data_IF_184456709143
#
_entry.id   IF_184456709143
#
_cell.length_a   1.000
_cell.length_b   1.000
_cell.length_c   1.000
_cell.angle_alpha   90.00
_cell.angle_beta   90.00
_cell.angle_gamma   90.00
#
_symmetry.space_group_name_H-M   'P 1'
#
loop_
_entity.id
_entity.type
_entity.pdbx_description
1 polymer ?
#
# COMPACT_ATOMS: atom_id res chain seq x y z
N UNK A 1 20.04 -2.62 -4.08
CA UNK A 1 19.99 -2.54 -2.67
C UNK A 1 18.83 -1.69 -2.63
N UNK A 2 18.14 -2.28 -1.11
CA UNK A 2 16.82 -1.35 -0.91
C UNK A 2 17.12 -1.70 0.88
N UNK A 3 17.29 -0.39 1.10
CA UNK A 3 17.31 0.07 2.73
C UNK A 3 16.28 0.82 3.61
N UNK A 4 15.99 0.09 4.19
CA UNK A 4 14.88 0.08 5.12
C UNK A 4 15.63 0.75 6.52
N UNK A 5 14.97 1.59 7.46
CA UNK A 5 15.19 1.76 8.97
C UNK A 5 14.39 1.45 9.46
N UNK A 6 14.38 1.29 10.85
CA UNK A 6 13.31 1.50 11.65
C UNK A 6 13.69 1.90 13.32
N UNK A 7 12.69 2.35 13.88
CA UNK A 7 12.87 2.84 15.21
C UNK A 7 11.73 1.56 15.93
N UNK A 8 11.52 1.35 16.67
CA UNK A 8 10.74 0.67 17.92
C UNK A 8 11.11 0.89 19.63
N UNK A 9 10.03 1.06 20.52
CA UNK A 9 10.11 1.22 22.01
C UNK A 9 9.78 -0.08 22.33
N UNK A 10 10.65 -1.10 23.25
CA UNK A 10 10.63 -2.14 24.22
C UNK A 10 10.99 -1.80 25.34
N UNK A 11 9.92 -1.10 26.57
CA UNK A 11 10.31 -0.86 27.57
C UNK A 11 11.13 0.54 27.50
N UNK A 12 12.52 0.58 28.17
CA UNK A 12 13.32 2.02 28.30
C UNK A 12 14.03 2.02 27.00
N UNK A 13 14.46 0.61 26.31
CA UNK A 13 15.32 0.49 25.43
C UNK A 13 14.88 0.91 23.88
N UNK A 14 15.13 1.79 22.94
CA UNK A 14 15.09 1.99 21.96
C UNK A 14 15.66 0.99 21.00
N UNK A 15 15.06 0.06 20.11
CA UNK A 15 15.37 -1.28 19.15
C UNK A 15 15.48 -0.28 18.33
N UNK A 16 16.19 -0.24 17.21
CA UNK A 16 16.55 0.21 16.14
C UNK A 16 16.99 -1.16 14.78
N UNK A 17 16.07 -1.12 13.82
CA UNK A 17 16.41 -2.73 13.02
C UNK A 17 16.31 -2.26 11.99
N UNK A 18 17.51 -2.37 11.52
CA UNK A 18 17.72 -1.61 9.85
C UNK A 18 18.04 -3.30 8.83
N UNK A 19 16.64 -3.20 7.64
CA UNK A 19 16.31 -3.79 6.88
C UNK A 19 17.26 -4.08 5.61
N UNK A 20 17.87 -4.65 5.32
CA UNK A 20 18.99 -4.64 3.51
C UNK A 20 17.87 -5.66 2.79
N UNK A 21 17.86 -5.04 2.21
CA UNK A 21 16.69 -6.63 0.74
C UNK A 21 17.82 -6.13 -0.28
N UNK A 22 18.61 -7.16 -0.68
CA UNK A 22 19.40 -7.63 -1.74
C UNK A 22 18.44 -8.35 -2.82
N UNK A 23 19.52 -8.76 -4.16
CA UNK A 23 18.71 -9.21 -4.61
C UNK A 23 18.29 -11.08 -4.23
N UNK A 24 19.34 -11.63 -4.01
CA UNK A 24 18.63 -12.66 -3.49
C UNK A 24 19.37 -13.31 -2.34
N UNK A 25 19.23 -12.19 -1.17
CA UNK A 25 19.50 -12.21 -0.05
C UNK A 25 19.30 -11.25 0.99
N UNK A 26 18.61 -11.17 2.25
CA UNK A 26 17.84 -10.00 3.17
C UNK A 26 18.52 -10.84 4.16
N UNK A 27 18.66 -9.26 4.96
CA UNK A 27 19.78 -9.22 5.97
C UNK A 27 18.94 -8.11 7.30
N UNK A 28 18.40 -8.45 8.55
CA UNK A 28 18.24 -8.05 9.96
C UNK A 28 19.47 -7.35 10.54
N UNK A 29 19.50 -6.17 10.96
CA UNK A 29 20.47 -5.61 11.79
C UNK A 29 20.04 -5.12 12.99
N UNK A 30 20.63 -5.62 13.64
CA UNK A 30 20.48 -4.47 14.73
C UNK A 30 21.12 -3.15 14.65
N UNK A 31 20.49 -2.11 14.91
CA UNK A 31 21.27 -1.07 14.51
C UNK A 31 21.63 -0.45 15.98
N UNK A 32 21.39 -0.65 16.99
CA UNK A 32 22.69 0.11 18.33
C UNK A 32 23.63 -0.77 18.11
N UNK A 33 23.63 -2.19 18.06
CA UNK A 33 24.91 -3.05 18.31
C UNK A 33 25.64 -2.97 16.22
N UNK A 34 24.82 -2.67 15.56
CA UNK A 34 25.68 -3.06 14.58
C UNK A 34 25.64 -4.50 13.80
N UNK A 35 25.22 -5.14 14.42
CA UNK A 35 24.99 -6.54 14.32
C UNK A 35 24.32 -7.80 13.38
N UNK A 36 24.73 -8.60 12.59
CA UNK A 36 23.74 -9.17 11.78
C UNK A 36 22.49 -10.01 12.77
N UNK A 37 21.12 -9.86 13.00
CA UNK A 37 20.61 -10.81 13.98
C UNK A 37 20.40 -11.82 12.96
N UNK A 38 19.97 -11.69 11.48
CA UNK A 38 19.46 -12.66 10.95
C UNK A 38 19.79 -11.99 9.51
N UNK A 39 20.27 -13.66 8.88
CA UNK A 39 20.49 -13.62 6.89
C UNK A 39 19.54 -14.95 6.44
N UNK A 40 18.58 -14.35 5.87
CA UNK A 40 17.71 -15.07 5.15
C UNK A 40 17.86 -15.02 3.77
N UNK A 41 18.25 -16.40 2.78
CA UNK A 41 18.31 -16.70 1.63
C UNK A 41 16.72 -16.36 1.02
N UNK A 42 17.10 -15.54 -0.18
CA UNK A 42 15.45 -15.23 -0.61
C UNK A 42 15.36 -15.73 -1.95
N UNK A 43 14.37 -15.76 -2.39
CA UNK A 43 14.33 -15.71 -4.48
C UNK A 43 14.44 -14.56 -5.01
N UNK A 44 14.58 -14.69 -6.01
CA UNK A 44 15.30 -13.50 -6.34
C UNK A 44 14.52 -12.38 -6.53
N UNK A 45 14.85 -11.50 -6.24
CA UNK A 45 14.06 -10.40 -5.90
C UNK A 45 15.13 -9.34 -6.66
N UNK A 46 14.89 -8.86 -8.35
CA UNK A 46 15.53 -7.52 -8.29
C UNK A 46 14.67 -6.63 -8.53
N UNK A 47 13.66 -6.22 -8.17
CA UNK A 47 13.11 -5.22 -8.08
C UNK A 47 12.83 -4.82 -6.48
N UNK A 48 14.08 -5.68 -5.61
CA UNK A 48 13.64 -5.57 -4.28
C UNK A 48 12.16 -5.26 -3.25
N UNK A 49 11.28 -6.00 -4.56
CA UNK A 49 10.19 -6.37 -3.41
C UNK A 49 9.91 -6.45 -1.66
N UNK A 50 9.29 -5.48 -0.63
CA UNK A 50 9.34 -6.25 0.27
C UNK A 50 8.22 -5.23 0.94
N UNK A 51 7.62 -5.60 2.03
CA UNK A 51 6.78 -4.14 2.73
C UNK A 51 7.07 -4.68 4.25
N UNK A 52 7.16 -3.24 5.51
CA UNK A 52 7.33 -3.65 6.39
C UNK A 52 6.44 -2.76 7.41
N UNK A 53 5.91 -3.52 8.69
CA UNK A 53 4.96 -3.01 9.25
C UNK A 53 5.80 -2.16 10.72
N UNK A 54 5.71 -0.86 10.68
CA UNK A 54 6.60 -0.36 11.62
C UNK A 54 5.86 -0.31 13.11
N UNK A 55 5.52 -1.37 13.66
CA UNK A 55 4.89 -1.49 14.67
C UNK A 55 5.30 -1.85 15.51
N UNK A 56 5.84 -1.59 17.24
CA UNK A 56 6.76 -2.17 17.65
C UNK A 56 6.30 -3.52 18.46
N UNK A 57 5.26 -3.93 18.56
CA UNK A 57 4.56 -5.82 18.78
C UNK A 57 4.77 -6.18 18.11
N UNK A 58 3.93 -5.61 16.74
CA UNK A 58 3.65 -5.63 15.28
C UNK A 58 4.33 -5.61 14.25
N UNK A 59 5.76 -5.92 14.60
CA UNK A 59 7.00 -5.23 13.43
C UNK A 59 7.33 -6.55 12.33
N UNK A 60 6.82 -6.48 11.36
CA UNK A 60 7.07 -7.60 10.39
C UNK A 60 7.82 -7.08 9.32
N UNK A 61 8.16 -7.81 8.65
CA UNK A 61 9.00 -7.82 6.96
C UNK A 61 8.26 -9.07 6.53
N UNK A 62 7.59 -8.56 5.03
CA UNK A 62 6.91 -9.27 4.14
C UNK A 62 8.42 -9.38 2.79
N UNK A 63 8.63 -10.67 2.40
CA UNK A 63 9.09 -10.51 1.12
C UNK A 63 9.02 -11.72 0.19
N UNK A 64 9.06 -11.88 -1.06
CA UNK A 64 8.75 -12.75 -1.83
C UNK A 64 8.80 -14.24 -1.54
N UNK A 65 8.22 -15.23 -1.94
CA UNK A 65 8.62 -16.63 -1.54
C UNK A 65 8.61 -17.35 -2.63
N UNK A 66 8.04 -16.56 -4.16
CA UNK A 66 8.62 -17.30 -5.01
C UNK A 66 8.46 -15.99 -6.78
N UNK A 67 9.44 -16.65 -7.51
CA UNK A 67 9.37 -15.73 -8.75
C UNK A 67 8.10 -16.24 -9.33
N UNK A 68 8.10 -17.13 -9.80
CA UNK A 68 6.67 -17.57 -10.46
C UNK A 68 5.34 -17.61 -10.18
N UNK A 69 5.12 -17.16 -8.76
CA UNK A 69 3.53 -17.30 -8.04
C UNK A 69 3.88 -15.51 -7.32
N UNK A 70 2.34 -15.51 -6.56
CA UNK A 70 2.25 -14.27 -5.94
C UNK A 70 2.22 -14.79 -4.79
N UNK A 71 3.51 -15.54 -3.96
CA UNK A 71 3.49 -15.58 -2.33
C UNK A 71 4.84 -14.85 -1.71
N UNK A 72 4.17 -14.94 -0.94
CA UNK A 72 5.11 -14.20 0.29
C UNK A 72 5.25 -14.55 1.79
N UNK A 73 6.39 -14.80 2.25
CA UNK A 73 6.93 -14.83 3.77
C UNK A 73 6.71 -13.89 4.54
N UNK A 74 6.40 -13.72 5.38
CA UNK A 74 6.17 -12.83 6.70
C UNK A 74 6.99 -13.53 7.94
N UNK A 75 8.27 -12.87 8.44
CA UNK A 75 8.64 -12.45 9.65
C UNK A 75 8.18 -11.61 10.35
N UNK A 76 9.04 -12.34 11.42
CA UNK A 76 8.67 -10.77 12.65
C UNK A 76 10.28 -10.38 13.03
N UNK A 77 10.08 -9.12 12.29
CA UNK A 77 11.11 -8.78 12.65
C UNK A 77 12.38 -8.35 13.88
N UNK A 78 11.32 -7.91 15.30
CA UNK A 78 11.81 -7.75 16.36
C UNK A 78 12.51 -9.22 16.69
N UNK A 79 12.30 -10.60 16.85
CA UNK A 79 12.46 -11.44 16.83
C UNK A 79 12.74 -12.46 15.31
N UNK A 80 13.61 -12.11 14.80
CA UNK A 80 13.51 -13.07 13.16
C UNK A 80 13.17 -14.53 13.58
N UNK A 81 12.16 -14.73 13.15
CA UNK A 81 11.16 -15.86 13.12
C UNK A 81 10.29 -15.67 11.66
N UNK A 82 10.43 -17.05 11.41
CA UNK A 82 8.80 -17.19 9.77
C UNK A 82 8.16 -17.06 10.67
N UNK A 83 7.16 -16.48 10.41
CA UNK A 83 5.52 -16.61 10.84
C UNK A 83 4.56 -17.64 10.07
N UNK A 84 4.56 -16.97 8.71
CA UNK A 84 3.65 -17.57 7.48
C UNK A 84 4.08 -17.21 6.42
N UNK A 85 3.29 -18.12 5.76
CA UNK A 85 3.43 -18.14 3.93
C UNK A 85 2.12 -17.25 3.88
N UNK A 86 2.00 -16.60 2.83
CA UNK A 86 0.46 -16.17 2.13
C UNK A 86 1.08 -16.26 0.80
N UNK A 87 -0.08 -17.46 0.13
CA UNK A 87 0.05 -17.62 -1.21
C UNK A 87 -1.33 -16.49 -1.69
N UNK A 88 -0.63 -15.77 -2.37
CA UNK A 88 -1.70 -14.70 -2.29
C UNK A 88 -2.39 -14.39 -4.15
N UNK A 89 -1.08 -15.14 -5.24
CA UNK A 89 -1.54 -14.57 -6.37
C UNK A 89 -1.12 -15.38 -7.34
N UNK A 90 -1.33 -16.40 -8.18
CA UNK A 90 -0.96 -17.17 -9.09
C UNK A 90 -0.01 -16.70 -10.36
N UNK A 91 0.11 -15.18 -10.00
CA UNK A 91 1.48 -15.00 -10.25
C UNK A 91 2.12 -13.87 -9.73
N UNK A 92 4.19 -13.63 -9.95
CA UNK A 92 4.40 -13.23 -9.10
C UNK A 92 3.77 -12.15 -8.45
N UNK A 93 4.41 -11.34 -7.29
CA UNK A 93 3.95 -10.14 -6.75
C UNK A 93 4.32 -9.04 -7.45
N UNK A 94 3.54 -7.89 -7.30
CA UNK A 94 4.38 -6.67 -7.89
C UNK A 94 4.55 -5.41 -7.02
N UNK A 95 4.03 -5.65 -5.92
CA UNK A 95 3.36 -5.04 -4.91
C UNK A 95 3.08 -5.32 -3.30
N UNK A 96 3.57 -5.13 -2.31
CA UNK A 96 3.10 -5.15 -0.97
C UNK A 96 2.91 -3.89 -0.04
N UNK A 97 1.79 -4.27 0.52
CA UNK A 97 2.09 -3.20 2.24
C UNK A 97 1.49 -3.87 3.36
N UNK A 98 2.06 -3.38 4.47
CA UNK A 98 1.78 -3.64 5.53
C UNK A 98 0.62 -2.34 5.92
N UNK A 99 -0.64 -2.67 7.43
CA UNK A 99 -1.03 -1.75 7.80
C UNK A 99 -0.17 -0.88 8.86
N UNK A 100 -0.28 -0.12 9.12
CA UNK A 100 0.67 0.39 10.44
C UNK A 100 0.11 -0.29 11.66
N UNK A 101 -0.16 -0.84 11.81
CA UNK A 101 -0.45 -1.95 13.31
C UNK A 101 -0.31 -3.30 13.08
N UNK A 102 0.57 -3.61 11.48
CA UNK A 102 1.03 -5.07 11.03
C UNK A 102 0.02 -5.78 11.35
N UNK A 103 -1.41 -5.46 11.31
CA UNK A 103 -2.69 -6.83 11.27
C UNK A 103 -2.79 -7.06 9.97
N UNK A 104 -2.65 -6.57 8.96
CA UNK A 104 -3.47 -6.92 7.16
C UNK A 104 -2.02 -6.77 6.40
N UNK A 105 -2.00 -7.13 5.91
CA UNK A 105 -0.62 -7.48 4.46
C UNK A 105 -1.98 -7.14 2.82
N UNK A 106 -1.27 -5.85 2.51
CA UNK A 106 -1.94 -5.70 1.00
C UNK A 106 -1.25 -7.00 -0.25
N UNK A 107 -1.58 -7.00 -0.68
CA UNK A 107 -0.81 -7.81 -2.06
C UNK A 107 -1.51 -7.21 -3.50
N UNK A 108 -0.55 -7.37 -3.94
CA UNK A 108 -1.04 -6.87 -5.83
C UNK A 108 0.02 -8.16 -6.68
N UNK A 109 -0.69 -8.75 -7.61
CA UNK A 109 0.64 -9.45 -8.67
C UNK A 109 0.85 -8.86 -9.64
N UNK A 110 1.94 -8.95 -10.55
CA UNK A 110 2.23 -8.48 -11.87
C UNK A 110 1.24 -8.37 -12.86
N UNK A 111 0.11 -9.32 -12.86
CA UNK A 111 -1.06 -8.84 -13.66
C UNK A 111 -2.21 -7.19 -12.82
N UNK A 112 -1.84 -7.56 -11.68
CA UNK A 112 -2.36 -6.36 -11.16
C UNK A 112 -4.35 -5.80 -11.28
N UNK A 113 -4.93 -6.91 -11.75
CA UNK A 113 -6.30 -6.68 -12.08
C UNK A 113 -7.04 -6.76 -10.23
N UNK A 114 -6.06 -7.74 -9.42
CA UNK A 114 -6.82 -7.84 -8.08
C UNK A 114 -6.08 -7.58 -6.89
N UNK A 115 -6.33 -7.19 -6.23
CA UNK A 115 -5.61 -6.30 -4.70
C UNK A 115 -6.21 -7.34 -3.46
N UNK A 116 -5.40 -8.36 -2.88
CA UNK A 116 -6.08 -8.78 -1.87
C UNK A 116 -5.39 -8.61 -0.61
N UNK A 117 -6.05 -8.60 0.64
CA UNK A 117 -5.81 -8.33 2.07
C UNK A 117 -6.02 -9.74 2.56
N UNK A 118 -4.82 -9.83 3.83
CA UNK A 118 -4.79 -10.72 4.26
C UNK A 118 -4.59 -10.64 5.98
N UNK A 119 -5.40 -11.04 6.44
CA UNK A 119 -4.72 -11.17 8.24
C UNK A 119 -3.83 -11.51 8.55
N UNK A 120 -2.68 -11.10 9.02
CA UNK A 120 -1.13 -11.83 9.44
C UNK A 120 -1.35 -12.75 10.14
N UNK A 121 -1.71 -12.88 11.19
CA UNK A 121 -1.56 -13.64 12.40
C UNK A 121 -2.07 -14.98 11.65
N UNK A 122 -3.25 -14.94 11.07
CA UNK A 122 -3.79 -16.05 10.46
C UNK A 122 -3.55 -16.43 9.34
N UNK A 123 -3.01 -16.13 8.44
CA UNK A 123 -2.62 -16.40 7.11
C UNK A 123 -3.83 -16.28 6.17
N UNK A 124 -5.05 -15.57 6.69
CA UNK A 124 -6.12 -16.04 5.79
C UNK A 124 -6.63 -14.60 5.12
N UNK A 125 -7.17 -14.75 3.74
CA UNK A 125 -7.69 -13.86 2.84
C UNK A 125 -8.78 -12.94 3.45
N UNK A 126 -8.88 -11.51 3.86
CA UNK A 126 -10.10 -10.63 5.14
C UNK A 126 -10.46 -10.03 3.57
N UNK A 127 -9.95 -9.62 2.73
CA UNK A 127 -10.55 -9.14 0.78
C UNK A 127 -9.98 -9.22 0.22
N UNK A 128 -10.72 -9.13 -0.94
CA UNK A 128 -10.18 -9.25 -2.77
C UNK A 128 -11.19 -8.64 -3.17
N UNK A 129 -10.52 -7.09 -3.51
CA UNK A 129 -10.69 -5.89 -4.37
C UNK A 129 -10.40 -6.17 -5.99
N UNK A 130 -11.50 -6.23 -6.92
CA UNK A 130 -10.80 -5.67 -8.35
C UNK A 130 -10.14 -4.08 -8.40
N UNK A 131 -9.69 -4.37 -8.98
CA UNK A 131 -8.71 -2.54 -9.42
C UNK A 131 -9.30 -2.32 -10.84
N UNK A 132 -9.81 -3.05 -11.72
CA UNK A 132 -10.03 -3.28 -13.02
C UNK A 132 -10.46 -4.50 -13.54
N UNK A 133 -10.56 -4.34 -15.29
CA UNK A 133 -11.06 -5.57 -16.03
C UNK A 133 -9.40 -5.57 -16.80
N UNK A 134 -8.72 -4.85 -16.66
CA UNK A 134 -7.76 -4.72 -17.87
C UNK A 134 -6.47 -4.37 -16.66
N UNK A 135 -4.95 -5.84 -17.06
CA UNK A 135 -4.08 -5.46 -16.57
C UNK A 135 -3.78 -4.23 -16.46
N UNK A 136 -3.35 -3.51 -15.86
CA UNK A 136 -2.27 -2.46 -14.87
C UNK A 136 -1.15 -2.69 -13.97
N UNK A 137 0.40 -2.21 -13.49
CA UNK A 137 1.39 -2.66 -12.64
C UNK A 137 0.82 -1.83 -11.86
N UNK A 138 0.86 -2.31 -10.63
CA UNK A 138 0.55 -1.37 -9.33
C UNK A 138 1.88 -1.28 -9.06
N UNK A 139 2.12 0.33 -8.63
CA UNK A 139 3.02 0.76 -8.35
C UNK A 139 3.42 1.00 -6.96
N UNK A 140 2.53 1.24 -5.89
CA UNK A 140 1.95 1.76 -4.79
C UNK A 140 1.10 1.15 -4.09
N UNK A 141 1.03 0.79 -2.73
CA UNK A 141 -0.24 0.29 -2.27
C UNK A 141 0.17 1.10 -1.09
N UNK A 142 -1.37 1.66 -0.09
CA UNK A 142 -1.12 2.44 0.94
C UNK A 142 -2.76 1.78 2.15
N UNK A 143 -2.19 1.85 3.44
CA UNK A 143 -3.57 1.54 4.23
C UNK A 143 -3.93 2.86 5.02
N UNK A 144 -4.57 3.28 4.68
CA UNK A 144 -4.70 4.36 5.89
C UNK A 144 -4.47 3.87 7.17
N UNK A 145 -3.81 5.52 7.46
CA UNK A 145 -3.53 5.05 9.39
C UNK A 145 -4.67 4.70 9.78
N UNK A 146 -4.37 3.52 11.14
CA UNK A 146 -5.00 2.90 12.05
C UNK A 146 -4.29 2.46 13.44
N UNK A 147 -4.66 2.61 14.61
CA UNK A 147 -4.62 1.73 15.86
C UNK A 147 -5.16 0.46 15.51
N UNK A 148 -6.59 0.27 15.37
CA UNK A 148 -7.16 -1.42 15.38
C UNK A 148 -7.46 -2.11 14.19
N UNK A 149 -7.85 -1.13 13.25
CA UNK A 149 -8.87 -1.48 11.74
C UNK A 149 -8.23 -0.51 10.82
N UNK A 150 -7.82 -0.10 9.75
CA UNK A 150 -7.59 0.39 8.70
C UNK A 150 -8.86 0.29 7.48
N UNK A 151 -9.65 1.65 8.08
CA UNK A 151 -11.06 2.02 7.20
C UNK A 151 -10.49 1.99 5.46
N UNK A 152 -9.19 2.26 5.20
CA UNK A 152 -9.41 2.37 3.40
C UNK A 152 -8.13 1.97 3.03
N UNK A 153 -8.07 1.45 2.15
CA UNK A 153 -6.82 0.74 1.06
C UNK A 153 -6.83 1.91 -0.16
N UNK A 154 -5.49 2.39 -0.62
CA UNK A 154 -4.99 2.89 -1.70
C UNK A 154 -4.26 2.23 -2.65
N UNK A 155 -4.74 2.49 -4.19
CA UNK A 155 -3.44 1.89 -4.82
C UNK A 155 -3.12 2.77 -6.39
N UNK A 156 -1.99 3.05 -6.67
CA UNK A 156 -1.60 3.36 -7.76
C UNK A 156 -0.80 2.93 -8.52
N UNK A 157 -1.53 2.96 -10.25
CA UNK A 157 -0.82 2.01 -11.02
C UNK A 157 -0.40 2.60 -12.27
N UNK A 158 0.15 1.53 -13.19
CA UNK A 158 0.75 2.76 -14.42
C UNK A 158 -0.27 3.09 -15.27
N UNK A 159 -1.28 2.98 -15.34
CA UNK A 159 -2.36 3.73 -15.87
C UNK A 159 -2.97 5.28 -15.55
N UNK A 160 -1.74 5.25 -14.45
CA UNK A 160 -1.99 6.87 -14.03
C UNK A 160 -2.73 7.20 -12.87
N UNK A 161 -3.85 6.05 -12.49
CA UNK A 161 -5.25 5.87 -12.04
C UNK A 161 -4.93 5.96 -10.18
N UNK A 162 -5.38 6.49 -9.34
CA UNK A 162 -5.51 5.31 -8.15
C UNK A 162 -7.22 4.83 -7.77
N UNK A 163 -6.53 3.93 -7.02
CA UNK A 163 -8.36 3.25 -6.73
C UNK A 163 -8.25 3.03 -5.20
N UNK A 164 -9.26 3.42 -4.45
CA UNK A 164 -9.48 3.96 -3.27
C UNK A 164 -10.55 2.45 -2.88
N UNK A 165 -10.05 2.01 -1.90
CA UNK A 165 -11.41 0.60 -1.37
C UNK A 165 -11.31 0.99 -0.23
N UNK A 166 -12.64 0.65 0.41
CA UNK A 166 -12.76 0.72 1.77
C UNK A 166 -13.26 -0.65 2.49
N UNK A 167 -12.80 -1.19 3.77
CA UNK A 167 -12.31 -2.26 4.14
C UNK A 167 -13.89 -2.80 5.14
N UNK A 168 -14.70 -1.57 5.16
CA UNK A 168 -15.68 -1.73 6.00
C UNK A 168 -16.82 -2.67 4.92
N UNK A 169 -17.14 -4.17 5.90
CA UNK A 169 -18.20 -4.79 4.56
C UNK A 169 -19.33 -3.76 4.40
N UNK A 170 -19.82 -3.01 5.72
CA UNK A 170 -20.83 -2.28 5.97
C UNK A 170 -21.37 -1.13 4.43
N UNK A 171 -20.24 -0.55 4.20
CA UNK A 171 -20.07 0.22 3.06
C UNK A 171 -19.91 -0.68 1.79
N UNK A 172 -19.53 -1.91 1.88
CA UNK A 172 -19.27 -3.01 0.49
C UNK A 172 -20.75 -3.59 0.22
N UNK A 173 -21.67 -3.48 1.56
CA UNK A 173 -23.13 -4.28 0.97
C UNK A 173 -24.06 -3.45 0.20
N UNK A 174 -23.37 -1.85 0.09
CA UNK A 174 -24.96 -1.21 -0.10
C UNK A 174 -25.70 -1.39 -1.37
N UNK A 175 -24.87 -2.14 -2.67
CA UNK A 175 -25.67 -2.08 -3.90
C UNK A 175 -26.03 -3.74 -3.92
N UNK A 176 -26.32 -4.68 -2.58
CA UNK A 176 -26.46 -5.91 -2.41
C UNK A 176 -27.93 -6.09 -2.87
N UNK A 177 -29.13 -4.79 -2.88
CA UNK A 177 -30.37 -5.32 -3.14
C UNK A 177 -31.43 -5.32 -3.91
N UNK A 178 -30.13 -5.75 -5.15
CA UNK A 178 -31.35 -5.98 -6.19
C UNK A 178 -30.76 -7.70 -6.77
N UNK A 179 -29.53 -8.47 -5.81
CA UNK A 179 -29.73 -9.51 -6.86
C UNK A 179 -29.83 -10.97 -6.04
N UNK A 180 -31.55 -10.58 -6.06
CA UNK A 180 -32.19 -12.04 -5.30
C UNK A 180 -32.58 -13.16 -6.23
N UNK A 181 -31.77 -13.51 -7.35
CA UNK A 181 -32.24 -14.26 -8.01
C UNK A 181 -31.11 -15.09 -8.85
N UNK A 182 -29.95 -14.92 -8.32
CA UNK A 182 -28.65 -15.77 -9.02
C UNK A 182 -28.37 -17.30 -7.29
N UNK A 183 -28.72 -17.55 -6.38
CA UNK A 183 -27.89 -17.91 -5.52
C UNK A 183 -28.44 -19.51 -5.51
N UNK A 184 -28.53 -20.28 -6.51
CA UNK A 184 -28.75 -21.97 -6.48
C UNK A 184 -27.51 -23.12 -6.89
N UNK A 185 -26.16 -22.14 -6.65
CA UNK A 185 -24.67 -22.78 -7.24
C UNK A 185 -23.76 -22.78 -6.09
N UNK A 186 -23.53 -24.50 -5.20
CA UNK A 186 -23.02 -24.29 -4.15
C UNK A 186 -21.35 -23.78 -4.98
N UNK A 187 -20.59 -23.18 -4.49
CA UNK A 187 -19.29 -22.42 -5.15
C UNK A 187 -19.49 -20.91 -5.79
N UNK A 188 -20.44 -20.14 -6.10
CA UNK A 188 -20.53 -18.92 -6.54
C UNK A 188 -20.44 -17.99 -5.74
N UNK A 189 -20.74 -18.36 -4.54
CA UNK A 189 -20.49 -17.07 -3.48
C UNK A 189 -19.38 -16.40 -3.58
N UNK A 190 -18.03 -17.02 -3.40
CA UNK A 190 -16.61 -16.70 -3.74
C UNK A 190 -16.39 -16.07 -5.08
N UNK A 191 -16.96 -16.16 -6.23
CA UNK A 191 -16.61 -15.78 -7.21
C UNK A 191 -17.76 -14.41 -7.89
N UNK A 192 -19.25 -14.57 -6.75
CA UNK A 192 -19.69 -13.21 -7.04
C UNK A 192 -19.08 -11.89 -6.21
N UNK A 193 -18.58 -11.98 -5.33
CA UNK A 193 -17.92 -11.26 -4.20
C UNK A 193 -16.67 -10.33 -4.75
N UNK A 194 -16.05 -11.35 -5.50
CA UNK A 194 -14.87 -10.22 -6.77
C UNK A 194 -15.59 -9.76 -7.66
N UNK A 195 -16.66 -9.68 -8.05
CA UNK A 195 -16.97 -9.02 -9.60
C UNK A 195 -18.18 -7.93 -9.33
N UNK A 196 -17.68 -7.35 -8.14
CA UNK A 196 -18.43 -6.06 -8.13
C UNK A 196 -18.03 -4.60 -8.08
N UNK A 197 -18.05 -3.90 -9.33
CA UNK A 197 -17.20 -2.91 -9.21
C UNK A 197 -17.78 -1.54 -7.98
N UNK A 198 -18.62 -1.33 -7.33
CA UNK A 198 -20.01 -0.64 -6.83
C UNK A 198 -19.18 -0.64 -5.81
N UNK A 199 -18.14 -0.70 -5.18
CA UNK A 199 -17.54 -0.19 -4.00
C UNK A 199 -15.71 0.07 -3.64
N UNK A 200 -15.60 0.87 -5.33
CA UNK A 200 -14.37 1.13 -5.26
C UNK A 200 -14.16 2.48 -6.42
N UNK A 201 -13.71 3.34 -5.66
CA UNK A 201 -13.46 4.90 -6.27
C UNK A 201 -12.43 4.99 -6.91
N UNK A 202 -12.40 5.62 -7.99
CA UNK A 202 -11.37 5.65 -9.27
C UNK A 202 -11.09 7.06 -9.46
N UNK A 203 -10.03 7.27 -9.05
CA UNK A 203 -9.69 8.99 -9.19
C UNK A 203 -8.43 8.22 -10.91
N UNK A 204 -8.51 9.24 -11.61
CA UNK A 204 -7.86 9.53 -13.00
C UNK A 204 -6.91 10.50 -12.83
N UNK A 205 -5.71 9.90 -13.70
CA UNK A 205 -4.77 11.29 -14.07
C UNK A 205 -4.18 11.72 -12.29
N UNK A 206 -3.71 10.97 -11.62
CA UNK A 206 -3.13 11.19 -10.18
C UNK A 206 -1.67 11.52 -10.64
N UNK A 207 -1.07 11.19 -11.82
CA UNK A 207 -0.23 11.08 -12.57
C UNK A 207 0.11 10.85 -13.56
N UNK A 208 1.07 11.09 -14.47
CA UNK A 208 0.90 10.32 -15.79
C UNK A 208 1.04 9.46 -16.28
N UNK A 209 0.38 8.78 -16.93
CA UNK A 209 0.49 7.02 -17.15
C UNK A 209 2.64 6.63 -17.24
N UNK A 210 2.33 5.53 -17.04
CA UNK A 210 3.70 4.90 -16.97
C UNK A 210 4.32 5.56 -15.77
N UNK A 211 4.26 6.61 -15.25
CA UNK A 211 5.57 7.36 -14.46
C UNK A 211 5.46 6.48 -12.70
N UNK A 212 6.23 5.90 -12.47
CA UNK A 212 6.45 5.18 -11.26
C UNK A 212 5.63 6.06 -10.49
N UNK A 213 5.18 5.71 -9.20
CA UNK A 213 4.25 6.65 -7.71
C UNK A 213 4.50 5.99 -6.98
N UNK A 214 5.05 6.35 -5.89
CA UNK A 214 4.75 6.06 -3.91
C UNK A 214 3.43 6.81 -3.70
N UNK A 215 2.79 5.94 -3.13
CA UNK A 215 1.53 6.99 -2.45
C UNK A 215 1.62 6.31 -0.84
N UNK A 216 1.11 7.86 -0.25
CA UNK A 216 0.63 7.19 1.28
C UNK A 216 -0.57 8.15 1.58
N UNK A 217 -1.95 7.23 1.93
CA UNK A 217 -2.64 7.62 2.89
C UNK A 217 -2.32 8.49 4.13
N UNK A 218 -2.46 10.08 3.95
CA UNK A 218 -2.18 10.99 4.87
C UNK A 218 -2.77 10.40 6.41
N UNK A 219 -4.46 10.66 5.97
CA UNK A 219 -5.47 10.64 6.98
C UNK A 219 -7.06 10.40 6.61
N UNK A 220 -7.73 9.81 7.15
CA UNK A 220 -9.27 9.64 7.08
C UNK A 220 -9.99 9.81 8.09
N UNK A 221 -10.53 11.19 7.83
CA UNK A 221 -11.75 11.90 8.44
C UNK A 221 -12.94 11.57 8.02
N UNK A 222 -13.53 11.75 9.20
CA UNK A 222 -15.37 11.39 9.04
C UNK A 222 -16.00 12.78 9.42
N UNK A 223 -17.00 12.90 8.40
CA UNK A 223 -17.99 13.50 8.91
C UNK A 223 -18.85 13.70 10.49
N UNK A 224 -18.96 14.29 11.20
CA UNK A 224 -19.66 14.39 12.92
C UNK A 224 -21.37 13.22 12.49
N UNK A 225 -21.65 13.49 11.81
CA UNK A 225 -22.56 13.03 11.59
C UNK A 225 -23.56 11.91 12.28
N UNK A 226 -24.42 11.50 12.87
CA UNK A 226 -24.84 10.29 12.56
C UNK A 226 -25.35 9.48 12.14
N UNK A 227 -24.90 9.58 11.43
CA UNK A 227 -25.52 8.97 10.13
C UNK A 227 -24.65 7.49 10.20
N UNK A 228 -25.16 6.18 9.63
CA UNK A 228 -24.64 4.82 9.58
C UNK A 228 -23.34 5.00 8.65
N UNK A 229 -23.39 6.03 7.99
CA UNK A 229 -22.37 6.41 6.98
C UNK A 229 -21.67 7.95 6.50
N UNK A 230 -21.09 8.41 7.52
CA UNK A 230 -20.67 9.79 7.40
C UNK A 230 -19.83 9.54 5.91
N UNK A 231 -19.75 10.85 5.58
CA UNK A 231 -18.84 11.62 4.43
C UNK A 231 -17.44 11.17 5.22
N UNK A 232 -16.74 10.70 3.91
CA UNK A 232 -15.14 10.75 4.43
C UNK A 232 -14.40 11.22 3.39
N UNK A 233 -13.44 12.32 4.08
CA UNK A 233 -12.89 12.79 3.61
C UNK A 233 -11.10 12.01 3.65
N UNK A 234 -10.55 11.43 2.69
CA UNK A 234 -9.10 10.93 2.55
C UNK A 234 -8.02 11.84 2.17
N UNK A 235 -7.41 11.89 2.52
CA UNK A 235 -6.37 13.11 1.69
C UNK A 235 -4.57 12.18 1.67
N UNK A 236 -4.31 11.95 0.42
CA UNK A 236 -3.26 11.30 0.07
C UNK A 236 -2.16 11.94 -0.36
N UNK A 237 -0.87 11.65 -0.23
CA UNK A 237 0.27 11.91 -0.95
C UNK A 237 0.83 10.99 -2.02
N UNK A 238 1.06 11.76 -3.20
CA UNK A 238 1.67 11.19 -4.32
C UNK A 238 3.12 11.51 -4.94
N UNK A 239 3.65 10.59 -4.65
CA UNK A 239 5.36 10.96 -5.29
C UNK A 239 5.70 10.28 -6.17
N UNK A 240 6.06 11.16 -7.20
CA UNK A 240 6.39 10.15 -8.62
C UNK A 240 7.71 10.40 -8.84
N UNK A 241 8.48 9.53 -9.86
CA UNK A 241 9.61 9.37 -10.25
C UNK A 241 10.15 10.56 -11.22
N UNK A 242 9.40 11.34 -11.71
CA UNK A 242 9.56 12.47 -12.29
C UNK A 242 9.62 13.73 -11.54
N UNK A 243 10.07 13.45 -10.37
CA UNK A 243 10.31 14.12 -8.93
C UNK A 243 9.35 14.89 -8.82
N UNK A 244 8.08 14.95 -8.86
CA UNK A 244 6.85 15.70 -8.16
C UNK A 244 6.44 14.68 -7.07
N UNK A 245 6.04 15.94 -5.75
CA UNK A 245 5.27 15.41 -4.75
C UNK A 245 4.05 16.28 -5.32
N UNK A 246 2.73 15.74 -5.08
CA UNK A 246 1.49 15.34 -5.22
C UNK A 246 0.25 15.63 -3.74
N UNK A 247 -0.96 16.25 -3.54
CA UNK A 247 -1.35 16.33 -2.15
C UNK A 247 -3.01 16.04 -3.48
N UNK A 248 -3.49 15.32 -2.69
CA UNK A 248 -5.18 15.26 -3.16
C UNK A 248 -5.81 15.03 -2.47
N UNK A 249 -7.03 15.97 -1.58
CA UNK A 249 -8.01 15.43 -0.81
C UNK A 249 -9.20 14.37 -2.32
N UNK A 250 -9.72 13.66 -1.53
CA UNK A 250 -10.83 12.53 -1.94
C UNK A 250 -11.90 12.31 -0.62
N UNK A 251 -12.82 13.09 -1.43
CA UNK A 251 -13.97 13.18 -0.83
C UNK A 251 -15.03 11.90 -1.30
N UNK A 252 -15.54 11.47 -0.08
CA UNK A 252 -16.68 10.15 -0.26
C UNK A 252 -17.79 10.51 -0.02
N UNK A 253 -18.89 10.64 -0.51
CA UNK A 253 -20.15 11.09 0.17
C UNK A 253 -20.80 9.66 0.87
N UNK A 254 -21.73 9.96 1.75
CA UNK A 254 -22.77 9.05 2.02
C UNK A 254 -23.44 8.28 1.32
N UNK A 255 -23.62 8.94 -0.13
CA UNK A 255 -24.33 8.08 -1.22
C UNK A 255 -23.44 7.94 -2.14
N UNK A 256 -22.54 7.24 -1.34
CA UNK A 256 -20.85 6.66 -2.44
C UNK A 256 -20.68 7.20 -3.71
N UNK A 257 -20.77 8.53 -3.58
CA UNK A 257 -19.86 9.40 -5.00
C UNK A 257 -18.89 9.91 -4.64
N UNK A 258 -17.62 9.75 -5.05
CA UNK A 258 -16.36 10.75 -5.07
C UNK A 258 -15.94 11.55 -5.91
N UNK A 259 -15.50 12.70 -5.30
CA UNK A 259 -14.54 13.97 -5.60
C UNK A 259 -13.11 13.52 -5.29
N UNK A 260 -12.82 14.68 -6.01
CA UNK A 260 -11.09 15.02 -5.68
C UNK A 260 -10.87 16.39 -6.06
N UNK A 261 -9.83 16.51 -5.21
CA UNK A 261 -9.03 18.27 -5.20
C UNK A 261 -7.41 17.68 -5.42
N UNK A 262 -6.51 18.62 -6.17
CA UNK A 262 -5.60 18.29 -6.01
C UNK A 262 -5.19 19.93 -5.28
N UNK A 263 -4.49 19.72 -4.01
CA UNK A 263 -4.50 20.99 -2.98
C UNK A 263 -2.61 21.22 -3.25
N UNK A 264 -2.06 20.63 -3.34
CA UNK A 264 -0.18 21.01 -3.53
C UNK A 264 -0.25 20.11 -4.56
N UNK A 265 1.18 20.58 -5.90
CA UNK A 265 1.78 20.17 -6.75
C UNK A 265 3.06 21.34 -6.53
N UNK A 266 4.24 20.30 -6.29
CA UNK A 266 5.43 20.75 -6.15
C UNK A 266 6.58 20.39 -6.81
N UNK A 267 7.91 20.56 -7.58
CA UNK A 267 8.76 19.43 -7.90
C UNK A 267 9.88 19.47 -6.43
N UNK A 268 10.20 18.69 -6.29
CA UNK A 268 10.97 17.94 -5.22
C UNK A 268 12.62 18.31 -5.45
N UNK A 269 12.60 18.32 -7.02
CA UNK A 269 14.35 18.46 -7.96
C UNK A 269 14.49 20.17 -7.87
N UNK A 270 13.36 20.85 -8.20
CA UNK A 270 13.66 22.27 -8.35
C UNK A 270 14.19 22.93 -6.32
N UNK A 271 15.39 22.82 -6.28
CA UNK A 271 15.62 23.23 -4.92
C UNK A 271 15.96 24.62 -5.72
N UNK A 272 15.57 25.90 -5.35
CA UNK A 272 15.65 27.17 -6.15
C UNK A 272 17.45 28.05 -5.13
N UNK A 273 17.53 27.43 -5.68
CA UNK A 273 19.13 27.48 -5.81
C UNK A 273 19.62 28.32 -7.09
N UNK A 274 18.81 29.18 -7.78
CA UNK A 274 19.12 30.23 -8.90
C UNK A 274 20.48 30.60 -8.15
N UNK A 275 21.76 30.39 -9.35
CA UNK A 275 22.55 31.01 -8.91
C UNK A 275 22.30 32.58 -9.39
N UNK A 276 22.62 33.81 -8.66
CA UNK A 276 22.71 34.64 -9.40
C UNK A 276 24.01 34.43 -10.24
N UNK A 277 23.65 34.94 -11.72
CA UNK A 277 24.77 35.15 -12.69
C UNK A 277 25.38 36.73 -11.98
N UNK A 278 26.46 37.29 -11.45
CA UNK A 278 27.18 38.50 -11.39
C UNK A 278 27.35 38.70 -12.79
N UNK A 279 26.50 39.28 -13.64
CA UNK A 279 27.23 40.16 -14.66
C UNK A 279 27.98 41.22 -14.42
N UNK A 280 28.85 41.30 -14.31
CA UNK A 280 29.78 42.66 -14.32
C UNK A 280 29.88 42.81 -15.62
N UNK A 281 29.28 44.11 -16.10
CA UNK A 281 29.67 44.86 -17.38
C UNK A 281 30.88 45.73 -17.11
N UNK A 282 31.61 45.49 -17.37
CA UNK A 282 32.76 46.90 -17.91
C UNK A 282 32.76 47.15 -19.01
N UNK A 283 32.41 48.23 -18.72
CA UNK A 283 31.83 49.47 -19.76
C UNK A 283 33.61 49.99 -19.82
N UNK A 284 34.09 50.08 -21.00
CA UNK A 284 35.41 51.15 -21.66
C UNK A 284 34.99 52.18 -21.57
#
# INVERSE_FOLDING_TARGET
IFLIEFYYKKGCHIMCRLIVVLQDKTFIYDLNSTRILEEIDTVHNPKGLCAFAPNSEWCYLAIPASTSKGSALVYKASEPELICQIDAHESPLAAMAFSSNGMYLATASEKGTMIRVYIVAQATKSHSFRRGAYPSTIYSLSFGPCIDRPDVLAATSSSGSLHMFFLDAARNGRNQTNKLLGSIIPGSKAISDALDPANHHVIHNIAPAETKSCLAVHSVEYSQNSSKFPDVRTVVYVVTHDGYFREYTIGTTKSNESSWVLEREFSLLDTGYTQKQNEHHHVD
#
